data_IF_952064838699
#
_entry.id   IF_952064838699
#
_cell.length_a   1.000
_cell.length_b   1.000
_cell.length_c   1.000
_cell.angle_alpha   90.00
_cell.angle_beta   90.00
_cell.angle_gamma   90.00
#
_symmetry.space_group_name_H-M   'P 1'
#
loop_
_entity.id
_entity.type
_entity.pdbx_description
1 polymer ?
#
# COMPACT_ATOMS: atom_id res chain seq x y z
N UNK A 1 -33.49 -18.86 7.80
CA UNK A 1 -31.91 -19.01 7.29
C UNK A 1 -31.49 -18.22 6.02
N UNK A 2 -30.31 -17.68 5.32
CA UNK A 2 -29.91 -16.99 4.67
C UNK A 2 -29.54 -18.52 3.85
N UNK A 3 -30.01 -18.22 2.42
CA UNK A 3 -29.55 -19.27 0.97
C UNK A 3 -28.65 -18.47 0.51
N UNK A 4 -27.85 -19.83 -0.44
CA UNK A 4 -26.62 -19.23 -1.26
C UNK A 4 -27.13 -19.84 -2.50
N UNK A 5 -26.85 -19.10 -3.61
CA UNK A 5 -26.78 -19.51 -4.82
C UNK A 5 -25.46 -20.67 -5.39
N UNK A 6 -24.15 -19.40 -5.16
CA UNK A 6 -23.17 -20.28 -5.32
C UNK A 6 -22.14 -19.87 -4.31
N UNK A 7 -20.74 -20.47 -4.68
CA UNK A 7 -19.51 -19.85 -3.63
C UNK A 7 -18.29 -20.08 -4.40
N UNK A 8 -17.56 -19.26 -4.61
CA UNK A 8 -16.20 -19.41 -5.56
C UNK A 8 -15.06 -18.64 -4.79
N UNK A 9 -14.23 -18.92 -4.70
CA UNK A 9 -12.87 -18.10 -4.66
C UNK A 9 -12.53 -17.06 -5.28
N UNK A 10 -12.15 -16.05 -5.28
CA UNK A 10 -12.08 -14.75 -5.80
C UNK A 10 -10.23 -13.96 -5.49
N UNK A 11 -10.23 -12.94 -6.10
CA UNK A 11 -8.95 -12.11 -5.81
C UNK A 11 -9.22 -10.67 -5.53
N UNK A 12 -10.50 -10.36 -6.31
CA UNK A 12 -10.87 -9.13 -6.28
C UNK A 12 -11.48 -8.23 -5.52
N UNK A 13 -12.42 -8.67 -4.42
CA UNK A 13 -13.41 -8.06 -3.86
C UNK A 13 -13.09 -7.89 -2.60
N UNK A 14 -12.30 -8.55 -1.92
CA UNK A 14 -11.61 -7.65 -1.10
C UNK A 14 -10.10 -7.63 -0.81
N UNK A 15 -9.47 -6.53 -1.01
CA UNK A 15 -8.15 -6.03 -1.05
C UNK A 15 -7.34 -7.14 -0.80
N UNK A 16 -6.16 -7.95 -0.71
CA UNK A 16 -5.03 -8.18 -0.72
C UNK A 16 -5.30 -9.19 0.21
N UNK A 17 -6.78 -10.07 -0.07
CA UNK A 17 -7.56 -11.50 0.32
C UNK A 17 -7.56 -12.37 -0.76
N UNK A 18 -7.21 -13.60 -0.41
CA UNK A 18 -7.98 -14.71 -0.85
C UNK A 18 -9.44 -14.88 -0.70
N UNK A 19 -10.06 -15.04 -0.74
CA UNK A 19 -11.57 -14.54 -0.52
C UNK A 19 -12.81 -15.80 -1.16
N UNK A 20 -13.12 -15.91 -0.48
CA UNK A 20 -14.07 -16.83 -0.64
C UNK A 20 -15.75 -16.03 -0.18
N UNK A 21 -16.27 -15.70 -1.87
CA UNK A 21 -17.21 -14.94 -2.12
C UNK A 21 -18.22 -15.84 -2.00
N UNK A 22 -19.65 -15.68 -1.20
CA UNK A 22 -20.90 -16.57 -0.71
C UNK A 22 -21.42 -15.57 -1.46
N UNK A 23 -23.14 -16.22 -2.76
CA UNK A 23 -23.73 -15.23 -3.17
C UNK A 23 -24.84 -15.31 -2.58
N UNK A 24 -25.49 -14.31 -1.83
CA UNK A 24 -26.74 -14.53 -1.40
C UNK A 24 -27.54 -14.28 -2.04
N UNK A 25 -28.85 -15.21 -2.23
CA UNK A 25 -30.08 -14.90 -2.69
C UNK A 25 -31.25 -14.30 -2.10
N UNK A 26 -32.27 -13.88 -2.65
CA UNK A 26 -33.01 -12.75 -1.81
C UNK A 26 -32.91 -11.42 -1.75
N UNK A 27 -32.40 -10.76 -2.88
CA UNK A 27 -31.43 -9.83 -2.67
C UNK A 27 -32.79 -8.60 -2.85
N UNK A 28 -33.27 -7.88 -2.11
CA UNK A 28 -34.25 -6.66 -1.87
C UNK A 28 -34.06 -5.28 -3.30
N UNK A 29 -32.35 -5.05 -3.42
CA UNK A 29 -31.82 -3.70 -3.89
C UNK A 29 -32.37 -3.68 -5.63
N UNK A 30 -32.54 -4.46 -6.30
CA UNK A 30 -33.00 -4.66 -7.52
C UNK A 30 -32.14 -3.50 -8.32
N UNK A 31 -31.09 -3.25 -8.14
CA UNK A 31 -30.13 -2.47 -8.73
C UNK A 31 -30.36 -2.60 -10.52
N UNK A 32 -30.75 -1.38 -11.15
CA UNK A 32 -30.79 -1.52 -12.47
C UNK A 32 -29.34 -2.19 -13.21
N UNK A 33 -29.35 -2.91 -14.58
CA UNK A 33 -28.34 -3.90 -14.82
C UNK A 33 -27.29 -4.24 -13.89
N UNK A 34 -27.73 -4.59 -12.94
CA UNK A 34 -26.61 -5.49 -11.73
C UNK A 34 -26.27 -6.62 -12.36
N UNK A 35 -25.41 -6.58 -11.95
CA UNK A 35 -24.44 -7.83 -12.49
C UNK A 35 -24.27 -9.18 -12.09
N UNK A 36 -24.86 -9.19 -10.74
CA UNK A 36 -25.43 -10.09 -10.64
C UNK A 36 -27.08 -10.21 -9.96
N UNK A 37 -27.84 -9.91 -10.67
CA UNK A 37 -29.50 -9.88 -10.64
C UNK A 37 -30.09 -10.74 -10.81
N UNK A 38 -29.67 -11.91 -11.01
CA UNK A 38 -30.01 -13.19 -10.74
C UNK A 38 -30.24 -13.72 -9.43
N UNK A 39 -29.35 -13.18 -8.47
CA UNK A 39 -29.42 -12.95 -6.90
C UNK A 39 -30.79 -12.43 -6.24
N UNK A 40 -31.65 -12.20 -7.00
CA UNK A 40 -32.83 -11.16 -6.33
C UNK A 40 -33.94 -12.22 -6.56
N UNK A 41 -34.02 -13.50 -7.09
CA UNK A 41 -34.71 -14.22 -6.68
C UNK A 41 -34.84 -15.69 -4.98
N UNK A 42 -35.49 -15.35 -4.19
CA UNK A 42 -35.02 -16.72 -3.51
C UNK A 42 -34.94 -17.99 -3.69
N UNK A 43 -33.60 -18.59 -3.76
CA UNK A 43 -33.49 -19.98 -3.98
C UNK A 43 -32.10 -20.02 -3.96
N UNK A 44 -31.35 -20.95 -4.24
CA UNK A 44 -30.73 -22.23 -3.83
C UNK A 44 -30.45 -22.90 -2.56
N UNK A 45 -28.53 -23.11 -1.76
CA UNK A 45 -29.09 -23.71 -1.13
C UNK A 45 -29.02 -23.14 0.48
N UNK A 46 -29.74 -23.66 1.69
CA UNK A 46 -29.33 -23.23 2.94
C UNK A 46 -28.39 -23.14 3.49
N UNK A 47 -27.75 -21.82 4.13
CA UNK A 47 -26.57 -21.45 3.98
C UNK A 47 -26.65 -22.24 5.89
N UNK A 48 -26.62 -23.27 5.94
CA UNK A 48 -26.24 -23.48 7.73
C UNK A 48 -24.87 -23.20 8.06
N UNK A 49 -24.83 -23.04 9.64
CA UNK A 49 -23.20 -23.16 10.23
C UNK A 49 -22.56 -24.50 9.42
N UNK A 50 -23.19 -25.45 9.37
CA UNK A 50 -22.11 -26.69 8.93
C UNK A 50 -21.79 -26.94 7.47
N UNK A 51 -22.73 -26.05 6.49
CA UNK A 51 -22.42 -25.97 5.37
C UNK A 51 -21.45 -24.83 4.79
N UNK A 52 -21.40 -23.96 6.27
CA UNK A 52 -20.10 -22.75 5.75
C UNK A 52 -18.82 -23.54 6.23
N UNK A 53 -18.83 -24.46 6.94
CA UNK A 53 -17.94 -25.73 7.75
C UNK A 53 -16.83 -26.58 6.63
N UNK A 54 -18.25 -27.15 5.51
CA UNK A 54 -18.04 -27.30 4.76
C UNK A 54 -16.73 -26.66 3.65
N UNK A 55 -17.86 -25.50 3.43
CA UNK A 55 -17.64 -24.68 2.08
C UNK A 55 -15.96 -24.38 2.52
N UNK A 56 -15.71 -23.96 3.72
CA UNK A 56 -14.60 -23.19 4.46
C UNK A 56 -13.02 -24.66 4.22
N UNK A 57 -13.65 -25.68 4.84
CA UNK A 57 -12.76 -27.01 4.23
C UNK A 57 -12.17 -27.22 2.46
N UNK A 58 -13.60 -27.18 1.84
CA UNK A 58 -13.33 -27.11 0.09
C UNK A 58 -12.34 -26.41 0.25
N UNK A 59 -12.47 -25.19 0.19
CA UNK A 59 -11.26 -24.04 0.19
C UNK A 59 -10.57 -23.88 1.04
N UNK A 60 -9.68 -24.76 1.22
CA UNK A 60 -8.59 -24.24 2.22
C UNK A 60 -7.36 -23.68 1.47
N UNK A 61 -7.36 -22.38 2.34
CA UNK A 61 -5.77 -21.70 1.61
C UNK A 61 -6.61 -19.96 2.18
N UNK A 62 -8.01 -19.73 1.80
CA UNK A 62 -8.73 -18.63 2.01
C UNK A 62 -8.66 -17.74 3.20
N UNK A 63 -8.09 -16.67 2.79
CA UNK A 63 -8.08 -16.07 4.13
C UNK A 63 -9.39 -14.57 4.37
N UNK A 64 -9.62 -14.69 4.04
CA UNK A 64 -11.48 -14.03 3.68
C UNK A 64 -12.38 -14.74 3.23
N UNK A 65 -13.83 -14.07 4.08
CA UNK A 65 -15.17 -14.88 3.48
C UNK A 65 -15.80 -13.46 3.41
N UNK A 66 -16.25 -13.32 2.28
CA UNK A 66 -17.41 -12.31 1.88
C UNK A 66 -18.47 -12.53 1.45
N UNK A 67 -19.56 -12.13 2.55
CA UNK A 67 -20.76 -12.62 2.28
C UNK A 67 -21.52 -11.36 1.29
N UNK A 68 -21.74 -12.32 0.01
CA UNK A 68 -22.67 -11.12 -0.71
C UNK A 68 -23.95 -10.99 -1.18
N UNK A 69 -24.15 -10.13 -0.76
CA UNK A 69 -26.00 -10.19 -0.56
C UNK A 69 -25.72 -9.78 1.02
N UNK A 70 -27.51 -10.46 1.15
CA UNK A 70 -28.15 -11.24 2.38
C UNK A 70 -29.30 -9.84 2.95
N UNK A 71 -28.98 -8.74 2.19
CA UNK A 71 -29.81 -7.14 2.68
C UNK A 71 -31.20 -7.39 2.99
N UNK A 72 -31.48 -8.36 2.43
CA UNK A 72 -33.34 -8.85 3.49
C UNK A 72 -33.30 -9.50 4.92
N UNK A 73 -32.19 -10.42 5.47
CA UNK A 73 -32.09 -10.47 6.64
C UNK A 73 -30.84 -10.28 6.89
N UNK A 74 -30.42 -9.06 7.43
CA UNK A 74 -28.99 -8.12 7.72
C UNK A 74 -29.05 -9.06 9.43
N UNK A 75 -29.54 -9.24 9.84
CA UNK A 75 -29.85 -10.02 11.65
C UNK A 75 -28.96 -11.44 11.36
N UNK A 76 -29.32 -12.01 10.26
CA UNK A 76 -28.88 -13.66 9.40
C UNK A 76 -27.40 -13.10 9.72
N UNK A 77 -27.08 -12.43 8.71
CA UNK A 77 -25.81 -11.82 8.02
C UNK A 77 -24.44 -11.76 9.02
N UNK A 78 -25.22 -10.87 10.30
CA UNK A 78 -24.67 -10.39 11.69
C UNK A 78 -24.46 -11.85 12.28
N UNK A 79 -25.47 -12.40 12.67
CA UNK A 79 -25.50 -14.05 13.17
C UNK A 79 -24.47 -14.90 12.22
N UNK A 80 -24.08 -14.93 10.74
CA UNK A 80 -23.28 -16.25 10.54
C UNK A 80 -22.05 -15.36 10.52
N UNK A 81 -21.57 -13.94 10.05
CA UNK A 81 -20.63 -13.01 10.29
C UNK A 81 -20.01 -13.61 11.73
N UNK A 82 -20.54 -13.04 12.92
CA UNK A 82 -19.99 -13.50 14.48
C UNK A 82 -20.20 -15.23 14.20
N UNK A 83 -20.48 -15.82 13.85
CA UNK A 83 -20.52 -17.52 13.77
C UNK A 83 -18.61 -17.84 13.34
N UNK A 84 -18.40 -17.42 12.06
CA UNK A 84 -17.60 -17.04 11.60
C UNK A 84 -16.15 -16.97 12.39
N UNK A 85 -15.94 -15.28 12.75
CA UNK A 85 -15.57 -14.63 13.59
C UNK A 85 -15.08 -15.63 14.88
N UNK A 86 -15.79 -15.97 15.71
CA UNK A 86 -15.67 -16.72 16.78
C UNK A 86 -14.99 -17.78 16.64
N UNK A 87 -15.36 -18.68 15.35
CA UNK A 87 -14.60 -20.01 15.59
C UNK A 87 -13.19 -20.15 13.78
N UNK A 88 -13.04 -19.33 13.46
CA UNK A 88 -11.96 -19.19 12.77
C UNK A 88 -10.99 -17.73 12.52
N UNK A 89 -10.43 -17.88 13.60
CA UNK A 89 -9.61 -16.61 14.21
C UNK A 89 -8.42 -15.77 13.11
N UNK A 90 -7.84 -17.43 11.82
CA UNK A 90 -6.91 -16.20 10.76
C UNK A 90 -8.30 -16.31 9.52
N UNK A 91 -9.35 -16.34 9.42
CA UNK A 91 -10.31 -15.93 8.66
C UNK A 91 -11.33 -14.70 8.56
N UNK A 92 -10.74 -13.26 7.80
CA UNK A 92 -11.13 -12.15 8.12
C UNK A 92 -12.85 -12.13 7.31
N UNK A 93 -13.62 -11.64 7.34
CA UNK A 93 -15.24 -11.65 7.52
C UNK A 93 -15.56 -9.95 6.92
N UNK A 94 -16.18 -10.49 5.29
CA UNK A 94 -16.50 -8.99 5.00
C UNK A 94 -17.77 -9.22 4.74
N UNK A 95 -18.55 -7.84 4.24
CA UNK A 95 -19.93 -8.14 3.86
C UNK A 95 -20.14 -7.45 2.85
N UNK A 96 -20.63 -7.31 1.88
CA UNK A 96 -21.09 -6.56 0.45
C UNK A 96 -22.50 -6.69 0.53
N UNK A 97 -22.92 -5.09 0.50
CA UNK A 97 -24.13 -4.47 1.00
C UNK A 97 -24.85 -4.04 -0.13
N UNK A 98 -25.61 -4.44 -1.13
CA UNK A 98 -26.49 -3.24 -1.83
C UNK A 98 -27.69 -2.03 -0.82
N UNK A 99 -27.05 -1.69 0.42
CA UNK A 99 -27.89 -0.45 0.96
C UNK A 99 -26.84 0.35 0.74
N UNK A 100 -27.36 2.25 0.88
CA UNK A 100 -26.38 3.11 1.12
C UNK A 100 -26.01 3.53 2.84
N UNK A 101 -27.37 2.68 3.63
CA UNK A 101 -26.42 3.05 4.75
C UNK A 101 -26.36 1.49 5.64
N UNK A 102 -25.80 1.27 7.14
CA UNK A 102 -25.45 0.00 7.51
C UNK A 102 -26.67 -0.02 8.33
N UNK A 103 -26.87 -1.62 8.17
CA UNK A 103 -28.32 -1.94 8.99
C UNK A 103 -27.68 -2.09 10.35
N UNK A 104 -28.75 -1.56 11.34
CA UNK A 104 -28.68 -1.03 12.76
C UNK A 104 -28.81 -2.71 13.41
N UNK A 105 -28.81 -3.89 12.46
CA UNK A 105 -28.67 -5.20 13.00
C UNK A 105 -27.39 -5.83 13.12
N UNK A 106 -25.93 -4.83 12.10
CA UNK A 106 -25.27 -5.57 12.26
C UNK A 106 -23.97 -4.99 13.39
N UNK A 107 -23.56 -5.14 14.09
CA UNK A 107 -22.47 -5.14 14.56
C UNK A 107 -20.98 -5.05 14.17
N UNK A 108 -20.32 -4.46 14.08
CA UNK A 108 -19.26 -3.96 13.38
C UNK A 108 -17.98 -5.12 13.77
N UNK A 109 -17.66 -5.17 14.98
CA UNK A 109 -16.94 -6.42 15.81
C UNK A 109 -16.92 -7.29 14.77
N UNK A 110 -18.00 -8.05 14.39
CA UNK A 110 -18.01 -9.42 13.73
C UNK A 110 -17.98 -9.13 11.97
N UNK A 111 -16.72 -7.96 11.71
CA UNK A 111 -16.76 -7.78 10.68
C UNK A 111 -15.11 -7.34 10.62
N UNK A 112 -14.47 -7.57 9.38
CA UNK A 112 -13.39 -6.80 9.01
C UNK A 112 -13.53 -5.61 8.02
N UNK A 113 -14.32 -6.27 7.18
CA UNK A 113 -14.41 -4.75 5.74
C UNK A 113 -16.09 -4.90 5.43
N UNK A 114 -16.65 -3.86 5.72
CA UNK A 114 -18.27 -3.67 5.04
C UNK A 114 -18.26 -3.02 3.73
N UNK A 115 -18.58 -3.53 2.32
CA UNK A 115 -19.00 -2.63 1.40
C UNK A 115 -20.80 -2.24 1.36
N UNK A 116 -21.11 -1.21 1.40
CA UNK A 116 -22.26 -0.12 1.31
C UNK A 116 -21.86 0.14 -0.48
N UNK A 117 -23.71 0.06 -0.57
CA UNK A 117 -23.99 1.38 -1.53
C UNK A 117 -24.53 -0.19 -2.56
N UNK A 118 -25.73 0.24 -3.43
CA UNK A 118 -26.09 -0.50 -4.65
C UNK A 118 -25.34 0.10 -6.57
N UNK A 119 -25.47 -0.78 -6.93
CA UNK A 119 -24.43 -0.48 -8.33
C UNK A 119 -25.28 0.98 -8.89
N UNK A 120 -24.71 1.36 -9.54
CA UNK A 120 -25.70 2.57 -10.20
C UNK A 120 -24.61 2.69 -11.48
N UNK A 121 -25.02 2.27 -12.34
CA UNK A 121 -24.73 2.39 -13.94
C UNK A 121 -24.47 3.64 -14.75
N UNK A 122 -24.19 4.69 -14.06
CA UNK A 122 -24.07 6.38 -14.64
C UNK A 122 -22.78 6.82 -13.51
N UNK A 123 -22.61 6.13 -12.30
CA UNK A 123 -21.62 6.15 -11.64
C UNK A 123 -20.51 5.28 -11.25
N UNK A 124 -21.06 4.46 -12.28
CA UNK A 124 -19.70 3.09 -12.36
C UNK A 124 -19.26 2.20 -11.41
N UNK A 125 -18.99 1.13 -11.67
CA UNK A 125 -19.10 -0.29 -10.44
C UNK A 125 -17.78 0.47 -9.44
N UNK A 126 -17.36 -0.23 -8.08
CA UNK A 126 -16.51 0.28 -7.29
C UNK A 126 -15.55 0.54 -7.64
N UNK A 127 -14.66 -0.47 -8.54
CA UNK A 127 -13.45 0.19 -10.00
C UNK A 127 -13.08 1.81 -9.81
N UNK A 128 -14.78 2.50 -10.24
CA UNK A 128 -14.70 3.42 -10.54
C UNK A 128 -14.80 4.82 -9.38
N UNK A 129 -13.42 5.85 -9.80
CA UNK A 129 -13.56 6.93 -8.53
C UNK A 129 -15.05 7.57 -8.45
N UNK A 130 -15.91 7.45 -9.18
CA UNK A 130 -16.87 8.32 -9.45
C UNK A 130 -18.24 7.57 -8.56
N UNK A 131 -17.78 6.24 -8.64
CA UNK A 131 -18.77 5.14 -8.13
C UNK A 131 -19.78 6.04 -6.93
N UNK A 132 -20.63 5.50 -6.33
CA UNK A 132 -21.40 5.56 -5.32
C UNK A 132 -21.61 4.83 -3.92
N UNK A 133 -20.92 3.71 -4.55
CA UNK A 133 -20.39 2.46 -3.48
C UNK A 133 -19.19 2.88 -2.80
N UNK A 134 -19.45 2.00 -1.83
CA UNK A 134 -18.58 2.69 -0.64
C UNK A 134 -18.02 1.45 0.09
N UNK A 135 -16.35 1.12 -0.11
CA UNK A 135 -15.59 0.06 1.06
C UNK A 135 -15.17 0.64 2.00
N UNK A 136 -15.31 -0.12 2.95
CA UNK A 136 -14.84 0.44 4.60
C UNK A 136 -14.20 -0.84 5.09
N UNK A 137 -13.39 -0.76 5.68
CA UNK A 137 -12.46 -1.40 6.36
C UNK A 137 -12.78 -1.30 8.08
N UNK A 138 -12.82 -2.04 8.65
CA UNK A 138 -12.94 -1.87 10.11
C UNK A 138 -12.09 -1.93 11.06
N UNK A 139 -12.02 -1.01 11.80
CA UNK A 139 -10.55 -0.11 12.40
C UNK A 139 -10.95 -0.10 14.24
N UNK A 140 -10.77 -0.86 14.99
CA UNK A 140 -11.30 -0.29 16.25
C UNK A 140 -12.53 0.11 16.65
N UNK A 141 -13.48 -0.97 15.86
CA UNK A 141 -15.07 -0.63 15.96
C UNK A 141 -15.76 0.61 14.74
N UNK A 142 -14.57 1.13 14.34
CA UNK A 142 -14.99 2.35 13.46
C UNK A 142 -14.95 2.21 12.11
N UNK A 143 -15.48 2.51 11.04
CA UNK A 143 -15.49 2.47 9.35
C UNK A 143 -14.37 3.38 9.03
N UNK A 144 -14.18 3.16 8.65
CA UNK A 144 -13.08 3.48 7.44
C UNK A 144 -12.67 3.41 5.63
N UNK A 145 -13.16 4.65 5.26
CA UNK A 145 -13.50 4.50 3.64
C UNK A 145 -12.32 4.30 3.19
N UNK A 146 -11.88 2.85 2.79
CA UNK A 146 -10.67 2.63 1.68
C UNK A 146 -11.13 2.30 0.71
N UNK A 147 -12.15 2.32 -0.08
CA UNK A 147 -12.72 2.69 -1.52
C UNK A 147 -11.64 2.87 -2.48
N UNK A 148 -10.59 3.69 -2.60
CA UNK A 148 -9.61 3.91 -3.07
C UNK A 148 -8.76 2.80 -3.53
N UNK A 149 -8.89 1.72 -2.96
CA UNK A 149 -7.74 0.56 -2.58
C UNK A 149 -8.64 -0.34 -4.61
N UNK A 150 -9.60 0.16 -4.80
CA UNK A 150 -10.20 -0.64 -6.24
C UNK A 150 -10.22 0.13 -7.47
N UNK A 151 -9.21 1.58 -7.12
CA UNK A 151 -8.83 2.47 -8.39
C UNK A 151 -7.83 2.55 -8.94
N UNK A 152 -6.97 1.09 -8.78
CA UNK A 152 -5.42 0.63 -9.11
C UNK A 152 -5.67 1.16 -10.63
N UNK A 153 -6.00 0.84 -11.52
CA UNK A 153 -5.81 0.90 -13.19
C UNK A 153 -6.52 1.80 -13.34
N UNK A 154 -7.71 2.96 -12.65
CA UNK A 154 -8.33 3.96 -13.39
C UNK A 154 -7.72 5.11 -13.55
N UNK A 155 -7.79 5.76 -14.82
CA UNK A 155 -7.50 7.10 -15.08
C UNK A 155 -8.69 8.24 -14.84
N UNK A 156 -9.71 8.34 -14.22
CA UNK A 156 -10.71 9.08 -13.70
C UNK A 156 -9.74 9.58 -12.86
N UNK A 157 -10.53 11.27 -13.23
CA UNK A 157 -9.70 12.31 -11.70
C UNK A 157 -11.09 13.02 -11.32
N UNK A 158 -10.76 12.47 -10.05
CA UNK A 158 -11.50 13.19 -8.78
C UNK A 158 -10.88 13.86 -7.90
N UNK A 159 -11.30 15.20 -7.77
CA UNK A 159 -10.51 16.53 -6.60
C UNK A 159 -11.27 16.18 -5.35
N UNK A 160 -10.43 16.90 -4.68
CA UNK A 160 -11.13 17.07 -3.00
C UNK A 160 -10.37 18.25 -2.51
N UNK A 161 -10.90 19.17 -1.86
CA UNK A 161 -10.87 20.02 -0.87
C UNK A 161 -9.44 19.88 -0.13
N UNK A 162 -8.30 21.00 -0.06
CA UNK A 162 -6.94 20.51 0.55
C UNK A 162 -7.13 21.18 1.89
N UNK A 163 -7.52 20.82 2.78
CA UNK A 163 -7.82 20.72 4.27
C UNK A 163 -6.77 22.12 5.07
N UNK A 164 -7.32 22.93 5.52
CA UNK A 164 -6.25 24.42 5.83
C UNK A 164 -5.64 25.24 4.62
N UNK A 165 -6.37 24.86 3.31
CA UNK A 165 -5.54 25.42 1.91
C UNK A 165 -6.96 25.73 1.22
N UNK A 166 -7.71 26.67 1.69
CA UNK A 166 -9.02 27.19 0.85
C UNK A 166 -8.72 27.77 -0.61
N UNK A 167 -9.43 27.12 -1.52
CA UNK A 167 -9.62 27.32 -2.92
C UNK A 167 -8.46 26.57 -3.56
N UNK A 168 -7.80 25.56 -2.78
CA UNK A 168 -7.15 24.39 -3.26
C UNK A 168 -7.68 23.33 -3.43
N UNK A 169 -7.02 22.17 -4.44
CA UNK A 169 -7.65 20.93 -4.57
C UNK A 169 -6.98 19.96 -4.91
N UNK A 170 -6.81 18.76 -4.56
CA UNK A 170 -5.95 17.66 -4.87
C UNK A 170 -6.47 16.39 -5.28
N UNK A 171 -6.25 16.05 -6.64
CA UNK A 171 -6.72 14.85 -7.01
C UNK A 171 -5.92 13.36 -6.93
N UNK A 172 -6.65 12.16 -6.58
CA UNK A 172 -6.19 11.08 -6.41
C UNK A 172 -5.20 10.38 -7.79
N UNK A 173 -4.79 11.59 -8.41
CA UNK A 173 -4.18 11.42 -9.23
C UNK A 173 -2.61 11.84 -8.96
N UNK A 174 -2.56 12.99 -8.46
CA UNK A 174 -1.15 13.69 -7.73
C UNK A 174 -0.85 14.84 -8.13
N UNK A 175 -2.25 15.27 -8.95
CA UNK A 175 -2.38 16.71 -9.33
C UNK A 175 -2.58 17.50 -8.35
N UNK A 176 -2.51 18.49 -8.52
CA UNK A 176 -2.79 20.11 -7.69
C UNK A 176 -3.53 21.31 -8.62
N UNK A 177 -4.66 22.18 -8.03
CA UNK A 177 -5.33 22.54 -8.90
C UNK A 177 -5.70 24.19 -7.75
N UNK A 178 -5.60 25.22 -8.13
CA UNK A 178 -6.47 26.66 -7.67
C UNK A 178 -7.34 26.71 -7.96
N UNK A 179 -8.80 26.76 -7.04
CA UNK A 179 -9.81 27.50 -8.30
C UNK A 179 -10.08 28.84 -8.19
N UNK A 180 -8.44 29.49 -7.91
CA UNK A 180 -8.99 31.16 -8.00
C UNK A 180 -7.57 31.60 -8.04
N UNK A 181 -6.86 31.27 -9.07
CA UNK A 181 -5.43 31.48 -9.37
C UNK A 181 -5.08 32.75 -9.60
N UNK A 182 -4.06 33.25 -8.16
CA UNK A 182 -3.89 34.94 -8.32
C UNK A 182 -4.68 35.88 -8.20
N UNK A 183 -6.03 35.24 -7.66
CA UNK A 183 -7.27 36.48 -7.59
C UNK A 183 -8.06 36.22 -8.92
N UNK A 184 -7.80 35.59 -9.91
CA UNK A 184 -8.26 36.08 -11.31
C UNK A 184 -10.02 34.66 -11.40
N UNK A 185 -10.32 34.36 -10.64
CA UNK A 185 -11.29 34.14 -10.47
C UNK A 185 -11.38 31.99 -11.37
N UNK A 186 -9.47 32.15 -12.12
CA UNK A 186 -9.72 30.82 -13.02
C UNK A 186 -9.07 29.75 -12.13
N UNK A 187 -10.07 28.47 -12.64
CA UNK A 187 -8.75 27.05 -11.97
C UNK A 187 -7.65 27.20 -13.33
N UNK A 188 -6.76 26.49 -12.16
CA UNK A 188 -5.19 26.42 -12.74
C UNK A 188 -4.67 25.33 -11.93
N UNK A 189 -3.90 24.25 -12.91
CA UNK A 189 -3.26 23.50 -12.52
C UNK A 189 -1.76 23.58 -12.27
N UNK A 190 -1.52 23.20 -10.70
CA UNK A 190 -0.14 23.60 -10.62
C UNK A 190 0.66 22.94 -10.91
N UNK A 191 1.77 23.77 -11.27
CA UNK A 191 3.32 22.81 -11.57
C UNK A 191 3.91 22.59 -10.53
N UNK A 192 3.99 21.57 -9.60
CA UNK A 192 5.09 20.66 -9.39
C UNK A 192 6.66 20.91 -9.17
N UNK A 193 7.23 21.33 -8.33
CA UNK A 193 9.00 21.39 -8.60
C UNK A 193 9.30 20.03 -7.91
N UNK A 194 10.84 19.52 -8.03
CA UNK A 194 10.77 18.81 -6.92
C UNK A 194 11.79 19.40 -6.05
N UNK A 195 11.66 18.30 -4.77
CA UNK A 195 12.42 18.82 -3.57
C UNK A 195 12.88 17.27 -2.92
N UNK A 196 13.40 17.81 -1.69
CA UNK A 196 13.92 16.65 -1.07
C UNK A 196 15.11 16.23 -1.20
N UNK A 197 15.66 15.30 -0.24
CA UNK A 197 17.09 14.47 -0.51
C UNK A 197 17.13 13.99 -2.17
N UNK A 198 18.31 14.46 -3.08
CA UNK A 198 18.10 13.77 -4.05
C UNK A 198 16.74 14.58 -5.02
N UNK A 199 16.03 15.58 -4.31
CA UNK A 199 14.80 16.10 -5.31
C UNK A 199 14.05 14.91 -6.08
N UNK A 200 13.97 14.03 -4.93
CA UNK A 200 12.81 12.67 -5.40
C UNK A 200 11.57 12.99 -5.10
N UNK A 201 11.37 14.31 -4.66
CA UNK A 201 9.41 14.26 -4.26
C UNK A 201 8.89 15.25 -5.06
N UNK A 202 7.56 15.36 -5.87
CA UNK A 202 7.27 16.70 -5.86
C UNK A 202 6.60 17.07 -4.61
N UNK A 203 6.69 18.78 -5.24
CA UNK A 203 5.85 19.79 -4.17
C UNK A 203 5.41 20.99 -4.93
N UNK A 204 4.69 21.28 -4.46
CA UNK A 204 3.56 22.39 -4.57
C UNK A 204 3.90 23.49 -3.26
N UNK A 205 4.44 24.74 -4.13
CA UNK A 205 3.81 26.27 -3.10
C UNK A 205 2.43 26.80 -3.54
N UNK A 206 1.66 27.15 -2.44
CA UNK A 206 0.43 27.53 -2.28
C UNK A 206 0.61 28.60 -1.50
N UNK A 207 -0.91 29.63 -1.94
CA UNK A 207 -0.57 31.12 -1.30
C UNK A 207 -2.43 30.89 -0.12
N UNK A 208 -1.39 31.30 1.38
CA UNK A 208 -2.48 30.96 2.48
C UNK A 208 -2.57 32.40 3.00
N UNK A 209 -3.55 33.53 3.09
CA UNK A 209 -3.01 34.92 3.15
C UNK A 209 -2.00 35.34 2.75
N UNK A 210 -1.28 36.05 3.44
CA UNK A 210 0.49 36.91 2.92
C UNK A 210 1.05 35.89 2.56
N UNK A 211 1.32 34.28 2.59
CA UNK A 211 2.27 33.64 2.97
C UNK A 211 2.28 32.51 2.18
N UNK A 212 3.35 32.18 1.43
CA UNK A 212 4.07 31.19 0.65
C UNK A 212 4.19 30.01 1.15
N UNK A 213 2.99 28.82 1.21
CA UNK A 213 3.12 27.40 1.96
C UNK A 213 3.76 26.72 1.37
N UNK A 214 4.53 25.70 1.09
CA UNK A 214 5.37 24.82 0.24
C UNK A 214 4.74 23.38 1.02
N UNK A 215 4.44 22.14 0.31
CA UNK A 215 3.82 21.03 0.50
C UNK A 215 4.36 19.93 0.08
N UNK A 216 4.31 18.95 0.07
CA UNK A 216 4.72 17.85 -0.70
C UNK A 216 3.55 17.02 -1.21
N UNK A 217 3.35 16.61 -2.72
CA UNK A 217 2.29 16.22 -2.95
C UNK A 217 1.24 15.02 -2.51
N UNK A 218 2.47 14.23 -2.67
CA UNK A 218 2.18 12.83 -1.95
C UNK A 218 1.33 12.74 -0.05
N UNK A 219 1.89 14.13 0.51
CA UNK A 219 0.90 14.49 1.86
C UNK A 219 -0.03 14.68 1.46
N UNK A 220 -0.75 15.90 0.84
CA UNK A 220 -2.01 16.23 0.15
C UNK A 220 -3.18 15.23 -0.16
N UNK A 221 -2.44 14.14 -0.76
CA UNK A 221 -3.00 13.14 -1.30
C UNK A 221 -3.34 12.11 -0.41
N UNK A 222 -2.86 11.55 0.61
CA UNK A 222 -2.58 10.71 1.76
C UNK A 222 -3.66 11.48 2.64
N UNK A 223 -3.91 12.93 2.79
CA UNK A 223 -4.20 13.79 3.94
C UNK A 223 -5.57 13.35 3.11
N UNK A 224 -5.92 13.81 2.19
CA UNK A 224 -7.50 13.81 1.47
C UNK A 224 -8.00 12.48 1.24
N UNK A 225 -7.44 11.55 0.58
CA UNK A 225 -8.13 10.21 0.30
C UNK A 225 -7.76 9.06 1.14
N UNK A 226 -6.62 8.61 1.84
CA UNK A 226 -6.27 7.66 2.56
C UNK A 226 -6.29 8.11 4.42
N UNK A 227 -7.62 6.97 4.65
CA UNK A 227 -7.81 7.27 6.29
C UNK A 227 -6.61 6.97 6.73
N UNK A 228 -6.13 7.60 8.25
CA UNK A 228 -5.18 6.98 8.77
C UNK A 228 -5.79 7.04 10.45
N UNK A 229 -6.75 6.03 10.93
CA UNK A 229 -6.77 5.35 12.16
C UNK A 229 -5.92 5.15 13.34
N UNK A 230 -4.49 4.98 12.73
CA UNK A 230 -3.47 4.65 13.45
C UNK A 230 -2.41 6.07 13.69
N UNK A 231 -2.73 7.28 13.13
CA UNK A 231 -1.99 8.36 13.23
C UNK A 231 -0.57 8.01 13.39
N UNK A 232 -0.67 7.07 11.86
CA UNK A 232 1.23 7.31 11.37
C UNK A 232 1.66 8.09 10.69
N UNK A 233 2.93 8.57 11.45
CA UNK A 233 3.42 10.07 10.60
C UNK A 233 4.14 9.70 9.23
N UNK A 234 4.31 9.09 8.80
CA UNK A 234 5.17 9.12 7.27
C UNK A 234 4.15 8.54 6.33
N UNK A 235 4.44 8.32 5.10
CA UNK A 235 3.63 8.09 3.53
C UNK A 235 4.90 7.47 2.84
N UNK A 236 4.40 6.20 2.77
CA UNK A 236 5.65 5.36 1.63
C UNK A 236 5.27 5.33 0.14
N UNK A 237 5.92 5.27 -0.70
CA UNK A 237 5.76 4.98 -1.66
C UNK A 237 5.91 3.84 -2.70
N UNK A 238 4.53 2.88 -2.66
CA UNK A 238 4.72 1.45 -2.47
C UNK A 238 5.66 0.82 -3.95
N UNK A 239 5.65 2.01 -5.39
CA UNK A 239 6.34 1.57 -6.19
C UNK A 239 7.94 1.90 -6.08
N UNK A 240 8.31 2.43 -4.51
CA UNK A 240 9.56 3.44 -4.87
C UNK A 240 9.92 4.42 -5.32
N UNK A 241 9.15 5.07 -6.03
CA UNK A 241 8.81 6.39 -7.07
C UNK A 241 8.36 7.48 -6.28
N UNK A 242 9.36 8.30 -5.41
CA UNK A 242 8.40 9.83 -4.90
C UNK A 242 8.10 10.61 -5.80
N UNK A 243 8.09 10.27 -7.07
CA UNK A 243 7.30 11.02 -8.16
C UNK A 243 6.04 10.88 -8.49
N UNK A 244 5.69 9.74 -8.21
CA UNK A 244 4.28 8.79 -8.42
C UNK A 244 3.35 8.74 -7.02
N UNK A 245 2.30 10.09 -7.21
CA UNK A 245 1.77 10.26 -6.39
C UNK A 245 0.19 10.33 -6.27
N UNK A 246 0.04 8.98 -7.20
CA UNK A 246 -1.16 8.29 -7.38
C UNK A 246 -1.55 7.52 -5.78
N UNK A 247 -2.58 8.13 -5.48
CA UNK A 247 -3.56 7.64 -4.39
C UNK A 247 -3.21 6.24 -3.71
N UNK A 248 -3.42 4.91 -5.18
CA UNK A 248 -3.24 3.61 -4.59
C UNK A 248 -1.79 2.91 -5.29
N UNK A 249 -0.94 4.51 -4.79
CA UNK A 249 0.41 4.38 -4.68
C UNK A 249 1.30 4.98 -3.16
N UNK A 250 0.20 5.07 -2.65
CA UNK A 250 0.52 5.87 -1.29
C UNK A 250 -0.29 4.79 0.00
N UNK A 251 0.60 4.62 0.98
CA UNK A 251 0.22 4.73 2.04
C UNK A 251 0.87 5.22 3.55
N UNK A 252 0.04 5.06 4.50
CA UNK A 252 0.57 5.53 5.76
C UNK A 252 1.31 4.77 6.31
N UNK A 253 2.46 5.15 6.92
CA UNK A 253 3.36 3.84 7.61
C UNK A 253 4.03 4.71 8.81
N UNK A 254 4.61 3.99 9.33
CA UNK A 254 5.80 4.05 10.65
C UNK A 254 7.27 4.12 10.28
N UNK A 255 8.14 5.38 10.51
CA UNK A 255 9.52 5.01 10.11
C UNK A 255 10.29 4.28 10.10
N UNK A 256 10.08 3.34 10.80
CA UNK A 256 10.74 2.21 10.80
C UNK A 256 10.73 1.27 9.35
N UNK A 257 9.55 1.21 8.97
CA UNK A 257 8.34 0.27 7.77
C UNK A 257 8.94 1.32 6.58
N UNK A 258 9.02 2.59 7.23
CA UNK A 258 9.04 2.93 5.78
C UNK A 258 11.07 3.41 5.73
N UNK A 259 11.81 3.14 6.35
CA UNK A 259 13.14 3.26 6.43
C UNK A 259 13.89 1.73 5.32
N UNK A 260 12.80 0.72 6.19
CA UNK A 260 13.02 -0.89 5.41
C UNK A 260 12.30 -0.93 4.45
N UNK A 261 11.49 -0.53 3.78
CA UNK A 261 10.69 -0.94 2.62
C UNK A 261 11.40 -1.18 1.50
N UNK A 262 11.38 -1.69 0.40
CA UNK A 262 11.65 -2.41 -0.74
C UNK A 262 13.55 -2.45 -0.37
N UNK A 263 13.69 -1.63 -1.51
CA UNK A 263 15.40 -1.95 -1.68
C UNK A 263 16.41 -0.49 -1.50
N UNK A 264 15.51 0.35 -0.67
CA UNK A 264 16.21 1.31 -0.37
C UNK A 264 17.33 1.10 0.40
N UNK A 265 17.29 0.04 1.42
CA UNK A 265 18.66 0.29 2.51
C UNK A 265 19.59 -0.23 1.32
N UNK A 266 19.35 -1.23 1.00
CA UNK A 266 20.54 -1.37 -0.43
C UNK A 266 20.85 -1.28 -1.15
N UNK A 267 20.47 -0.22 -1.77
CA UNK A 267 20.33 1.10 -3.04
C UNK A 267 21.22 2.06 -2.58
N UNK A 268 21.06 2.56 -0.92
CA UNK A 268 21.65 3.16 -0.14
C UNK A 268 23.36 2.95 -0.05
N UNK A 269 23.00 1.52 0.29
CA UNK A 269 24.50 0.77 0.81
C UNK A 269 25.31 0.51 -0.68
N UNK A 270 24.56 0.53 -1.64
CA UNK A 270 25.32 0.47 -3.27
C UNK A 270 25.62 1.96 -3.88
N UNK A 271 24.81 2.48 -3.42
CA UNK A 271 25.54 3.82 -4.04
C UNK A 271 26.45 4.64 -2.93
N UNK A 272 27.12 4.19 -1.79
CA UNK A 272 28.03 4.52 -0.87
C UNK A 272 29.25 3.44 -1.10
N UNK A 273 29.05 2.41 -1.97
CA UNK A 273 29.96 0.96 -2.58
C UNK A 273 30.99 1.79 -3.19
N UNK A 274 32.36 0.79 -2.63
CA UNK A 274 33.70 1.46 -3.34
C UNK A 274 34.28 0.08 -3.91
N UNK A 275 34.37 0.28 -5.11
CA UNK A 275 34.76 -1.55 -5.56
C UNK A 275 36.21 -1.57 -5.64
N UNK A 276 36.31 -2.57 -4.81
CA UNK A 276 38.25 -3.16 -4.99
C UNK A 276 38.60 -4.46 -5.46
N UNK A 277 39.72 -4.46 -5.50
CA UNK A 277 39.92 -5.49 -6.42
C UNK A 277 41.39 -6.35 -5.43
N UNK A 278 40.52 -7.83 -5.86
CA UNK A 278 41.71 -8.94 -4.99
C UNK A 278 42.32 -9.35 -6.27
N UNK A 279 43.98 -8.97 -5.63
CA UNK A 279 45.06 -9.22 -6.89
C UNK A 279 45.96 -10.37 -5.69
N UNK A 280 46.31 -11.13 -6.69
CA UNK A 280 47.53 -11.83 -6.17
C UNK A 280 48.91 -11.28 -5.68
N UNK A 281 49.72 -11.86 -5.28
CA UNK A 281 51.32 -10.91 -4.89
C UNK A 281 51.82 -10.25 -6.13
N UNK A 282 51.70 -11.02 -7.25
CA UNK A 282 52.32 -10.76 -8.15
C UNK A 282 51.51 -9.69 -9.17
N UNK A 283 50.48 -9.30 -8.72
CA UNK A 283 50.04 -8.17 -8.84
C UNK A 283 48.90 -8.20 -10.24
N UNK A 284 48.56 -9.83 -10.31
CA UNK A 284 47.20 -10.39 -11.37
C UNK A 284 45.95 -10.17 -10.65
N UNK A 285 45.28 -9.99 -11.24
CA UNK A 285 43.69 -9.84 -10.93
C UNK A 285 43.24 -11.30 -10.43
N UNK A 286 42.52 -10.99 -9.47
CA UNK A 286 41.83 -12.94 -8.88
C UNK A 286 40.32 -11.99 -8.88
N UNK A 287 39.72 -11.27 -8.96
CA UNK A 287 38.37 -10.64 -8.77
C UNK A 287 37.88 -9.30 -7.84
N UNK A 288 37.32 -8.81 -8.76
CA UNK A 288 36.67 -7.38 -8.58
C UNK A 288 35.29 -7.50 -7.71
N UNK A 289 35.52 -6.68 -6.40
CA UNK A 289 34.57 -6.60 -5.64
C UNK A 289 33.66 -6.09 -5.50
N UNK A 290 32.25 -5.56 -5.54
CA UNK A 290 31.55 -4.24 -5.05
C UNK A 290 31.62 -3.58 -4.00
N UNK A 291 32.41 -4.19 -2.49
CA UNK A 291 33.19 -3.55 -1.73
C UNK A 291 33.87 -3.89 -0.83
N UNK A 292 34.09 -3.25 0.52
CA UNK A 292 35.43 -4.48 1.35
C UNK A 292 34.43 -5.45 1.89
N UNK A 293 33.02 -4.37 2.25
CA UNK A 293 32.20 -5.69 3.08
C UNK A 293 31.41 -6.64 2.43
N UNK A 294 30.88 -6.47 1.20
CA UNK A 294 30.98 -7.98 0.09
C UNK A 294 31.99 -8.75 0.50
N UNK A 295 33.15 -8.48 0.15
CA UNK A 295 34.38 -8.81 0.42
C UNK A 295 35.00 -10.19 1.25
N UNK A 296 34.54 -9.20 2.50
CA UNK A 296 34.98 -9.74 3.60
C UNK A 296 34.01 -10.59 4.45
N UNK A 297 32.15 -10.24 3.25
CA UNK A 297 31.51 -10.95 4.36
C UNK A 297 31.26 -12.68 3.23
N UNK A 298 31.76 -12.47 2.01
CA UNK A 298 31.71 -14.16 1.13
C UNK A 298 33.00 -14.70 1.42
N UNK A 299 34.33 -14.17 2.08
CA UNK A 299 35.56 -14.46 1.99
C UNK A 299 35.97 -15.09 3.63
N UNK A 300 34.58 -14.35 4.51
CA UNK A 300 34.96 -14.54 6.06
C UNK A 300 36.15 -14.09 7.07
N UNK A 301 36.45 -12.62 5.96
CA UNK A 301 37.67 -11.53 6.44
C UNK A 301 37.17 -11.08 7.55
N UNK A 302 38.34 -10.66 8.20
CA UNK A 302 37.83 -9.86 9.33
C UNK A 302 38.05 -7.69 8.44
N UNK A 303 37.18 -7.33 8.74
CA UNK A 303 37.00 -6.02 7.98
C UNK A 303 37.65 -5.27 7.95
N UNK A 304 37.94 -5.03 9.70
CA UNK A 304 38.99 -4.00 10.13
C UNK A 304 40.76 -4.07 9.21
N UNK A 305 41.11 -5.69 9.21
CA UNK A 305 42.27 -5.84 8.37
C UNK A 305 42.31 -5.76 7.19
N UNK A 306 41.24 -5.80 6.39
CA UNK A 306 40.50 -5.82 5.64
C UNK A 306 41.09 -4.09 5.00
N UNK A 307 40.24 -3.46 5.30
CA UNK A 307 40.26 -1.92 5.60
C UNK A 307 41.66 -1.28 5.91
N UNK A 308 42.45 -2.27 6.77
CA UNK A 308 44.17 -1.71 6.69
C UNK A 308 44.96 -2.05 5.73
N UNK A 309 45.09 -3.09 5.08
CA UNK A 309 45.19 -3.45 3.60
C UNK A 309 44.87 -2.47 2.30
N UNK A 310 43.68 -2.18 1.93
CA UNK A 310 43.31 -1.55 1.10
C UNK A 310 43.96 0.04 1.17
N UNK A 311 44.16 0.64 2.63
CA UNK A 311 44.58 1.99 2.90
C UNK A 311 46.10 2.01 3.08
N UNK A 312 47.02 0.61 2.62
CA UNK A 312 48.07 0.19 2.65
C UNK A 312 49.28 1.03 4.15
N UNK A 313 48.17 0.30 5.48
CA UNK A 313 48.59 0.53 6.96
C UNK A 313 47.60 0.58 7.50
N UNK A 314 48.34 0.23 8.98
CA UNK A 314 47.74 0.46 10.73
C UNK A 314 47.91 1.32 11.28
N UNK A 315 47.40 1.72 12.18
CA UNK A 315 47.64 2.82 13.04
C UNK A 315 47.52 1.79 14.50
N UNK A 316 48.78 1.78 15.41
CA UNK A 316 48.92 1.47 16.71
C UNK A 316 49.85 2.60 17.21
N UNK A 317 49.25 2.66 18.71
CA UNK A 317 49.76 3.81 19.70
C UNK A 317 50.00 5.30 18.83
N UNK A 318 48.94 5.83 17.75
CA UNK A 318 49.55 7.03 17.30
C UNK A 318 50.73 6.75 16.11
N UNK A 319 51.14 5.48 15.70
CA UNK A 319 52.71 5.29 14.78
C UNK A 319 52.13 4.78 13.79
N UNK A 320 52.09 4.65 12.47
CA UNK A 320 51.27 4.14 10.99
C UNK A 320 52.80 2.91 10.92
N UNK A 321 52.16 1.60 10.76
CA UNK A 321 52.64 0.52 10.32
C UNK A 321 52.24 0.07 8.90
N UNK A 322 53.10 -0.17 8.29
CA UNK A 322 52.64 -0.06 6.71
C UNK A 322 51.99 -2.02 6.48
N UNK A 323 51.18 -2.01 5.59
CA UNK A 323 50.59 -3.17 5.40
C UNK A 323 50.21 -3.53 3.82
N UNK A 324 51.08 -4.36 3.47
CA UNK A 324 50.69 -4.75 1.79
C UNK A 324 50.10 -5.48 1.52
N UNK A 325 49.47 -6.65 2.40
CA UNK A 325 48.62 -8.05 1.97
C UNK A 325 47.80 -8.40 2.97
N UNK A 326 46.82 -8.91 2.52
CA UNK A 326 45.77 -9.53 3.78
C UNK A 326 45.43 -10.95 3.36
N UNK A 327 45.39 -11.88 4.01
CA UNK A 327 45.08 -13.75 3.64
C UNK A 327 46.14 -13.91 2.44
N UNK A 328 46.85 -13.61 2.11
CA UNK A 328 47.97 -14.30 0.87
C UNK A 328 47.28 -13.03 -0.50
N UNK A 329 47.30 -12.06 -0.29
CA UNK A 329 46.24 -11.31 -1.57
C UNK A 329 46.72 -9.90 -1.28
N UNK A 330 46.84 -8.90 -2.37
CA UNK A 330 46.89 -7.76 -2.19
C UNK A 330 46.04 -7.32 -2.24
N UNK A 331 45.22 -6.00 -1.85
CA UNK A 331 43.76 -5.53 -1.73
C UNK A 331 44.21 -3.92 -2.35
N UNK A 332 43.21 -3.41 -3.03
CA UNK A 332 43.09 -1.93 -3.82
C UNK A 332 42.14 -1.90 -4.46
N UNK A 333 42.11 -0.27 -3.84
CA UNK A 333 40.69 0.35 -4.50
C UNK A 333 40.66 0.56 -5.87
N UNK A 334 39.86 0.37 -6.82
CA UNK A 334 39.74 0.17 -8.01
C UNK A 334 39.73 1.25 -8.87
N UNK A 335 39.40 2.92 -8.17
CA UNK A 335 40.19 4.01 -8.61
C UNK A 335 41.52 4.41 -8.61
N UNK A 336 42.49 3.57 -7.88
CA UNK A 336 43.46 3.82 -7.97
C UNK A 336 44.27 3.44 -8.59
N UNK A 337 43.48 2.57 -9.89
CA UNK A 337 44.48 1.94 -11.09
C UNK A 337 44.35 2.70 -12.15
N UNK A 338 43.38 3.70 -12.08
CA UNK A 338 43.24 4.13 -13.76
C UNK A 338 44.24 5.31 -13.53
N UNK A 339 45.34 5.47 -12.75
CA UNK A 339 46.22 6.51 -12.86
C UNK A 339 47.86 6.07 -13.54
#
# INVERSE_FOLDING_TARGET
MLKYVDAKVVFAEVPDEVTLAINISNCPCHCKNCHSSYLAQDKGTELTFNEVRKLIKKNSGVSCIAIMGGDAEPDKVNTLASFITNHYNSIKVAWYSGRQELSKDIELSNFDAIKLGGYNESLGPLNCPTTNQRFYKIIKGNMYDYTYLFWKDSEVEIWRDIDGFDGYQVSNLGNVRSLNYNGTGNVQLLKPSLSGPNRGYKSISMQVADKVIRRNVHRLVARAFIPNPNDLPEINHIDEDGTNNKVNNLEWCDRIYNLNYGNRTQKFSDSKSIPILQLNLDGTLVKEWKSQTEAARVLGLDLGSLSHCLHGYRVKNGVKFPVYSYTGYKWKYKHETEN
#
